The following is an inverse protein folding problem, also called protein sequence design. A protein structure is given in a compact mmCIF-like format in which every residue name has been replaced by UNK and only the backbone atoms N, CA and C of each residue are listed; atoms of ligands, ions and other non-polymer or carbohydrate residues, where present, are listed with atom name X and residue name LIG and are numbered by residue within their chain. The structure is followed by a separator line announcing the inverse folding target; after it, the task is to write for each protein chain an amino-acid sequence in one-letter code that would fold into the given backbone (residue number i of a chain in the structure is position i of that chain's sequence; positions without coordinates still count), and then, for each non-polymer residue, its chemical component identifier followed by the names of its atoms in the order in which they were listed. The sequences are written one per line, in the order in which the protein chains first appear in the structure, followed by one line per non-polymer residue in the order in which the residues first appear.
data_IF_924020927935
#
_entry.id   IF_924020927935
#
_cell.length_a   1.000
_cell.length_b   1.000
_cell.length_c   1.000
_cell.angle_alpha   90.00
_cell.angle_beta   90.00
_cell.angle_gamma   90.00
#
_symmetry.space_group_name_H-M   'P 1'
#
loop_
_entity.id
_entity.type
_entity.pdbx_description
1 polymer ?
#
# COMPACT_ATOMS: atom_id res chain seq x y z
N UNK A 1 -8.28 -20.55 17.46
CA UNK A 1 -7.67 -19.13 16.44
C UNK A 1 -6.50 -20.21 15.71
N UNK A 2 -7.09 -19.25 14.86
CA UNK A 2 -6.14 -18.86 13.09
C UNK A 2 -4.78 -18.35 13.71
N UNK A 3 -3.54 -19.78 12.76
CA UNK A 3 -2.04 -18.74 13.54
C UNK A 3 -1.43 -18.33 12.16
N UNK A 4 -2.30 -17.78 11.51
CA UNK A 4 -2.31 -17.67 9.45
C UNK A 4 -3.00 -16.28 9.49
N UNK A 5 -2.35 -15.34 8.62
CA UNK A 5 -2.56 -14.81 7.93
C UNK A 5 -1.61 -14.59 6.43
N UNK A 6 -2.57 -14.54 5.32
CA UNK A 6 -2.17 -14.23 3.90
C UNK A 6 -2.17 -13.16 3.67
N UNK A 7 -1.14 -11.93 3.16
CA UNK A 7 -0.97 -11.00 2.58
C UNK A 7 -0.65 -10.92 1.41
N UNK A 8 -1.15 -10.27 0.53
CA UNK A 8 -0.76 -10.14 -0.98
C UNK A 8 -0.84 -8.64 -1.28
N UNK A 9 0.01 -8.52 -2.00
CA UNK A 9 0.35 -7.06 -2.48
C UNK A 9 -0.20 -6.30 -3.49
N UNK A 10 -0.67 -5.55 -3.77
CA UNK A 10 -1.82 -5.18 -5.24
C UNK A 10 -0.75 -3.95 -5.73
N UNK A 11 -1.12 -2.85 -5.21
CA UNK A 11 -0.14 -1.86 -5.84
C UNK A 11 -0.73 -0.57 -4.78
N UNK A 12 0.75 0.14 -4.45
CA UNK A 12 0.27 1.34 -3.95
C UNK A 12 0.53 1.31 -2.39
N UNK A 13 -0.91 1.59 -1.65
CA UNK A 13 -1.52 1.32 -0.47
C UNK A 13 -2.07 0.12 -0.39
N UNK A 14 -2.44 -0.19 -2.05
CA UNK A 14 -3.57 -1.79 -2.03
C UNK A 14 -3.20 -3.13 -1.59
N UNK A 15 -3.27 -4.14 -0.90
CA UNK A 15 -3.57 -5.05 -0.25
C UNK A 15 -4.59 -6.10 -0.21
N UNK A 16 -4.34 -7.17 -0.41
CA UNK A 16 -5.53 -8.35 0.04
C UNK A 16 -4.57 -9.01 1.72
N UNK A 17 -5.74 -9.08 2.58
CA UNK A 17 -5.42 -9.70 3.91
C UNK A 17 -6.29 -10.82 4.06
N UNK A 18 -5.79 -12.31 4.04
CA UNK A 18 -6.82 -13.12 4.17
C UNK A 18 -6.33 -13.96 5.68
N UNK A 19 -7.70 -14.44 6.40
CA UNK A 19 -7.57 -15.05 7.45
C UNK A 19 -8.68 -16.59 7.75
N UNK A 20 -8.09 -17.53 7.07
CA UNK A 20 -9.01 -18.40 6.74
C UNK A 20 -10.43 -18.15 5.91
N UNK A 21 -11.28 -17.71 5.85
CA UNK A 21 -12.25 -17.88 4.90
C UNK A 21 -13.02 -16.46 4.44
N UNK A 22 -12.20 -15.95 5.00
CA UNK A 22 -12.49 -13.95 5.34
C UNK A 22 -11.13 -13.94 4.76
N UNK A 23 -11.69 -12.54 3.54
CA UNK A 23 -10.61 -11.38 3.06
C UNK A 23 -11.35 -10.12 2.88
N UNK A 24 -9.78 -9.22 3.48
CA UNK A 24 -10.07 -7.90 3.75
C UNK A 24 -8.91 -7.44 2.74
N UNK A 25 -9.83 -6.41 2.08
CA UNK A 25 -9.22 -5.65 0.88
C UNK A 25 -9.05 -4.10 1.25
N UNK A 26 -7.38 -3.72 1.47
CA UNK A 26 -7.63 -2.28 1.80
C UNK A 26 -7.45 -1.24 0.42
N UNK A 27 -7.82 0.01 0.53
CA UNK A 27 -6.91 0.45 -0.94
C UNK A 27 -7.14 0.47 -1.90
N UNK A 28 -7.97 -0.25 -2.31
CA UNK A 28 -7.67 -0.70 -3.75
C UNK A 28 -7.85 0.27 -4.65
N UNK A 29 -6.71 0.32 -6.16
CA UNK A 29 -6.38 1.33 -6.70
C UNK A 29 -5.36 0.30 -7.92
N UNK A 30 -5.93 0.91 -9.44
CA UNK A 30 -5.25 0.26 -10.25
C UNK A 30 -4.33 1.09 -10.89
N UNK A 31 -3.96 2.33 -10.55
CA UNK A 31 -2.95 3.27 -11.22
C UNK A 31 -3.86 4.19 -12.04
N UNK A 32 -3.15 5.69 -12.34
CA UNK A 32 -3.65 6.63 -13.27
C UNK A 32 -3.99 6.10 -14.27
N UNK A 33 -5.35 6.78 -14.82
CA UNK A 33 -5.90 6.22 -15.89
C UNK A 33 -5.79 4.86 -16.72
N UNK A 34 -5.77 3.48 -15.95
CA UNK A 34 -5.83 2.34 -16.35
C UNK A 34 -4.47 1.71 -16.69
N UNK A 35 -3.47 2.58 -16.77
CA UNK A 35 -2.48 2.29 -17.09
C UNK A 35 -0.83 1.67 -16.45
N UNK A 36 -0.95 1.80 -15.45
CA UNK A 36 -0.15 1.19 -14.21
C UNK A 36 -0.19 -0.23 -14.14
N UNK A 37 -1.48 -0.49 -13.30
CA UNK A 37 -1.94 -2.01 -13.25
C UNK A 37 -1.94 -3.14 -14.01
N UNK A 38 -0.79 -3.76 -14.51
CA UNK A 38 -1.92 -5.30 -15.56
C UNK A 38 -2.91 -5.95 -15.30
N UNK A 39 -3.86 -5.99 -16.43
CA UNK A 39 -5.10 -6.68 -16.29
C UNK A 39 -5.12 -7.84 -15.65
N UNK A 40 -3.94 -8.55 -15.41
CA UNK A 40 -3.89 -9.45 -14.93
C UNK A 40 -3.53 -10.03 -13.58
N UNK A 41 -2.98 -8.58 -12.78
CA UNK A 41 -2.72 -8.59 -11.36
C UNK A 41 -3.71 -7.61 -10.74
N UNK A 42 -4.70 -7.07 -11.25
CA UNK A 42 -6.33 -6.89 -10.68
C UNK A 42 -7.26 -7.78 -10.23
N UNK A 43 -7.66 -7.14 -9.18
CA UNK A 43 -8.64 -8.58 -8.51
C UNK A 43 -10.05 -8.52 -9.68
N UNK A 44 -10.21 -9.76 -9.35
CA UNK A 44 -10.99 -10.49 -10.22
C UNK A 44 -12.14 -11.66 -9.26
N UNK A 45 -13.24 -12.01 -9.46
CA UNK A 45 -14.31 -12.79 -9.11
C UNK A 45 -13.86 -13.94 -8.91
N UNK A 46 -12.20 -14.31 -9.51
CA UNK A 46 -11.42 -16.00 -8.94
C UNK A 46 -10.99 -15.60 -7.58
N UNK A 47 -10.48 -14.01 -7.01
CA UNK A 47 -10.32 -13.76 -5.69
C UNK A 47 -10.71 -14.45 -4.92
N UNK A 48 -12.34 -13.78 -5.00
CA UNK A 48 -13.23 -14.10 -3.82
C UNK A 48 -14.08 -15.38 -3.79
N UNK A 49 -13.65 -16.13 -4.74
CA UNK A 49 -14.57 -17.23 -5.02
C UNK A 49 -14.01 -18.50 -4.07
N UNK A 50 -13.33 -18.21 -2.88
CA UNK A 50 -12.79 -19.13 -1.70
C UNK A 50 -13.41 -18.65 -0.45
N UNK A 51 -13.81 -17.33 -0.26
CA UNK A 51 -13.85 -16.40 0.62
C UNK A 51 -15.41 -16.56 0.87
N UNK A 52 -15.58 -16.55 2.16
CA UNK A 52 -17.07 -16.44 2.28
C UNK A 52 -17.58 -14.93 3.01
N UNK A 53 -16.58 -14.68 3.21
CA UNK A 53 -16.91 -12.85 3.68
C UNK A 53 -15.94 -12.29 2.86
N UNK A 54 -16.32 -11.05 2.56
CA UNK A 54 -15.29 -10.28 1.42
C UNK A 54 -15.47 -8.40 2.43
N UNK A 55 -14.43 -7.66 2.79
CA UNK A 55 -14.81 -6.64 3.26
C UNK A 55 -13.62 -6.17 2.81
N UNK A 56 -14.33 -4.78 2.23
CA UNK A 56 -13.42 -3.72 0.96
C UNK A 56 -12.95 -2.52 2.14
N UNK A 57 -11.90 -2.09 2.39
CA UNK A 57 -11.54 -0.75 3.57
C UNK A 57 -10.95 0.06 2.57
N UNK A 58 -11.73 1.54 2.54
CA UNK A 58 -11.03 2.94 1.75
C UNK A 58 -10.88 3.73 3.33
N UNK A 59 -9.26 4.29 3.45
CA UNK A 59 -8.86 4.95 4.31
C UNK A 59 -9.83 6.45 4.69
N UNK A 60 -9.01 7.09 2.94
CA UNK A 60 -9.73 8.31 2.62
C UNK A 60 -10.26 8.74 0.78
N UNK A 61 -10.32 9.56 0.75
CA UNK A 61 -11.07 10.01 -0.52
C UNK A 61 -9.54 10.36 -1.91
N UNK A 62 -8.34 10.39 -1.43
CA UNK A 62 -7.48 10.27 -2.86
C UNK A 62 -7.50 9.04 -3.64
N UNK A 63 -7.43 9.56 -4.73
CA UNK A 63 -7.63 8.89 -5.86
C UNK A 63 -6.90 7.29 -5.92
N UNK A 64 -5.51 7.53 -5.26
CA UNK A 64 -4.15 6.61 -4.78
C UNK A 64 -4.90 5.50 -4.16
N UNK A 65 -5.50 6.16 -3.35
CA UNK A 65 -6.10 4.83 -2.32
C UNK A 65 -8.13 4.48 -2.49
N UNK A 66 -8.52 5.31 -3.24
CA UNK A 66 -10.09 4.84 -3.62
C UNK A 66 -10.19 4.65 -5.19
N UNK A 67 -10.63 3.23 -5.80
CA UNK A 67 -11.00 3.27 -7.16
C UNK A 67 -12.41 3.07 -7.12
N UNK A 68 -13.28 3.81 -7.83
CA UNK A 68 -14.54 3.04 -7.75
C UNK A 68 -15.21 1.92 -8.37
N UNK A 69 -14.23 1.23 -8.73
CA UNK A 69 -14.25 0.30 -9.59
C UNK A 69 -14.38 -0.86 -8.28
N UNK A 70 -14.34 -0.84 -7.11
CA UNK A 70 -14.81 -2.00 -5.98
C UNK A 70 -16.51 -2.00 -6.07
N UNK A 71 -17.02 -0.88 -6.89
CA UNK A 71 -18.44 -1.16 -6.23
C UNK A 71 -19.11 -1.65 -7.62
N UNK A 72 -17.99 -2.18 -8.57
CA UNK A 72 -18.32 -3.40 -9.84
C UNK A 72 -18.57 -4.42 -9.70
N UNK A 73 -18.10 -5.24 -8.52
CA UNK A 73 -18.04 -6.34 -7.93
C UNK A 73 -18.97 -7.28 -7.81
N UNK A 74 -18.94 -8.23 -8.02
CA UNK A 74 -20.74 -9.09 -8.05
C UNK A 74 -20.72 -9.34 -6.45
N UNK A 75 -21.42 -8.32 -5.87
CA UNK A 75 -22.12 -8.90 -4.20
C UNK A 75 -22.89 -9.21 -4.24
N UNK A 76 -23.91 -9.64 -4.96
CA UNK A 76 -24.45 -10.88 -4.86
C UNK A 76 -24.10 -12.45 -4.86
N UNK A 77 -22.79 -12.62 -5.34
CA UNK A 77 -22.40 -13.85 -5.04
C UNK A 77 -21.12 -13.78 -3.74
N UNK A 78 -20.81 -12.79 -3.47
CA UNK A 78 -19.73 -12.80 -2.50
C UNK A 78 -19.58 -11.85 -1.17
N UNK A 79 -20.91 -11.70 -1.39
CA UNK A 79 -21.31 -10.26 0.35
C UNK A 79 -20.40 -9.45 0.80
N UNK A 80 -19.97 -8.73 0.00
CA UNK A 80 -18.99 -7.59 0.27
C UNK A 80 -19.80 -6.43 1.27
N UNK A 81 -18.97 -6.43 2.30
CA UNK A 81 -19.15 -5.11 3.07
C UNK A 81 -17.80 -3.97 2.90
N UNK A 82 -18.63 -3.24 2.80
CA UNK A 82 -17.57 -1.49 2.54
C UNK A 82 -17.49 -1.19 3.58
N UNK A 83 -16.56 -0.50 4.30
CA UNK A 83 -15.92 0.29 5.47
C UNK A 83 -15.26 1.09 5.29
N UNK A 84 -15.85 2.29 4.98
CA UNK A 84 -14.83 3.50 3.95
C UNK A 84 -15.02 4.87 4.94
N UNK A 85 -14.01 5.68 4.89
CA UNK A 85 -13.75 7.01 5.77
C UNK A 85 -14.83 7.73 5.65
N UNK A 86 -15.58 8.52 6.60
CA UNK A 86 -16.50 9.55 6.21
C UNK A 86 -16.18 10.39 5.29
N UNK A 87 -15.20 11.21 4.99
CA UNK A 87 -14.73 12.11 3.83
C UNK A 87 -14.82 11.51 2.40
N UNK A 88 -15.10 9.73 2.32
CA UNK A 88 -15.28 9.78 1.01
C UNK A 88 -16.82 11.21 0.06
N UNK A 89 -17.49 10.80 -0.91
CA UNK A 89 -18.53 10.98 -1.18
C UNK A 89 -19.89 10.51 -0.80
N UNK A 90 -20.76 12.04 -0.44
CA UNK A 90 -21.80 11.11 0.68
C UNK A 90 -22.64 10.53 -0.35
N UNK A 91 -22.74 10.13 -1.12
CA UNK A 91 -23.43 9.02 -2.22
C UNK A 91 -22.85 7.79 -2.51
N UNK A 92 -21.41 7.47 -2.01
CA UNK A 92 -20.49 6.43 -2.18
C UNK A 92 -21.49 5.55 -0.85
N UNK A 93 -21.64 3.99 -1.07
CA UNK A 93 -22.31 3.66 -0.16
C UNK A 93 -21.23 2.93 0.94
N UNK A 94 -21.67 2.47 1.78
CA UNK A 94 -20.74 1.98 2.67
C UNK A 94 -20.87 2.01 4.51
N UNK A 95 -20.12 1.18 5.32
CA UNK A 95 -20.13 1.75 6.81
C UNK A 95 -19.12 3.14 7.10
N UNK A 96 -19.71 4.21 6.99
CA UNK A 96 -18.99 5.12 7.00
C UNK A 96 -18.29 5.57 8.67
N UNK A 97 -16.82 5.41 8.78
CA UNK A 97 -16.25 5.87 10.05
C UNK A 97 -14.80 6.99 10.40
N UNK A 98 -15.42 7.51 10.91
CA UNK A 98 -14.33 9.22 11.58
C UNK A 98 -13.48 8.49 12.66
N UNK A 99 -12.47 9.10 12.99
CA UNK A 99 -11.25 8.59 14.21
C UNK A 99 -12.08 8.56 15.25
N UNK A 100 -11.51 7.44 16.08
CA UNK A 100 -12.59 6.74 16.92
C UNK A 100 -13.57 5.91 17.41
N UNK A 101 -14.78 5.82 15.87
CA UNK A 101 -15.06 5.18 15.76
C UNK A 101 -15.09 3.51 15.60
N UNK A 102 -16.14 2.58 16.18
CA UNK A 102 -15.94 1.42 16.48
C UNK A 102 -17.09 0.47 15.55
N UNK A 103 -16.72 -0.68 15.10
CA UNK A 103 -18.01 -1.34 14.32
C UNK A 103 -17.34 -2.95 14.26
N UNK A 104 -18.75 -3.82 14.26
CA UNK A 104 -18.57 -4.75 14.53
C UNK A 104 -19.44 -5.91 13.25
N UNK A 105 -18.60 -6.69 12.67
CA UNK A 105 -19.35 -7.16 11.59
C UNK A 105 -19.12 -9.07 11.55
N UNK A 106 -20.22 -9.19 11.95
CA UNK A 106 -19.55 -10.81 11.87
C UNK A 106 -18.48 -11.15 13.35
N UNK A 107 -17.43 -12.01 12.88
CA UNK A 107 -16.63 -12.04 13.49
C UNK A 107 -15.67 -10.91 14.01
N UNK A 108 -15.76 -9.60 12.54
CA UNK A 108 -14.73 -8.84 12.25
C UNK A 108 -15.06 -7.56 13.29
N UNK A 109 -14.07 -6.81 14.14
CA UNK A 109 -14.32 -6.06 14.65
C UNK A 109 -13.03 -5.00 14.33
N UNK A 110 -13.64 -3.28 14.36
CA UNK A 110 -12.59 -2.77 13.47
C UNK A 110 -12.83 -1.34 14.38
N UNK A 111 -11.52 -0.70 14.35
CA UNK A 111 -11.47 0.77 15.04
C UNK A 111 -10.99 1.57 13.77
N UNK A 112 -11.63 3.00 13.87
CA UNK A 112 -10.76 3.90 13.07
C UNK A 112 -9.62 4.57 14.15
N UNK A 113 -8.82 4.63 13.30
CA UNK A 113 -7.66 5.89 13.89
C UNK A 113 -7.11 7.16 13.54
N UNK A 114 -7.23 8.21 13.94
CA UNK A 114 -6.38 9.26 13.22
C UNK A 114 -5.80 9.34 12.42
N UNK A 115 -5.65 10.13 11.22
CA UNK A 115 -4.59 10.14 10.24
C UNK A 115 -3.77 11.16 10.13
N UNK A 116 -2.90 11.82 9.39
CA UNK A 116 -2.20 12.73 9.23
C UNK A 116 -2.08 13.84 7.83
N UNK A 117 -2.81 12.97 7.55
CA UNK A 117 -3.86 13.07 5.87
C UNK A 117 -5.32 13.23 6.15
N UNK A 118 -6.03 12.86 4.86
CA UNK A 118 -7.51 12.54 4.93
C UNK A 118 -7.54 11.13 5.73
N UNK A 119 -8.61 10.85 5.98
CA UNK A 119 -9.59 10.20 6.59
C UNK A 119 -9.22 9.32 7.89
N UNK A 120 -8.96 8.43 7.97
CA UNK A 120 -8.32 7.53 8.83
C UNK A 120 -7.28 6.56 8.80
N UNK A 121 -7.13 5.65 9.76
CA UNK A 121 -6.27 4.06 9.51
C UNK A 121 -7.56 3.62 10.33
N UNK A 122 -6.98 2.00 9.73
CA UNK A 122 -8.15 0.80 10.54
C UNK A 122 -6.95 0.02 11.23
N UNK A 123 -7.51 -0.37 12.04
CA UNK A 123 -7.06 -1.64 13.18
C UNK A 123 -8.51 -2.92 12.86
N UNK A 124 -7.85 -4.00 12.66
CA UNK A 124 -8.84 -4.71 12.61
C UNK A 124 -8.68 -6.21 13.16
N UNK A 125 -9.36 -6.77 14.13
CA UNK A 125 -9.28 -7.94 14.76
C UNK A 125 -10.41 -8.93 13.90
N UNK A 126 -9.84 -10.19 13.73
CA UNK A 126 -10.40 -11.03 12.91
C UNK A 126 -9.80 -12.52 13.36
N UNK A 127 -10.47 -13.31 14.06
CA UNK A 127 -10.20 -14.80 14.29
C UNK A 127 -9.07 -15.17 15.07
N UNK A 128 -8.75 -13.66 16.09
CA UNK A 128 -7.81 -13.87 17.00
C UNK A 128 -6.39 -13.29 16.71
N UNK A 129 -6.21 -12.89 15.02
CA UNK A 129 -5.01 -11.96 14.51
C UNK A 129 -5.44 -10.37 14.20
N UNK A 130 -4.68 -9.57 14.56
CA UNK A 130 -4.82 -8.18 14.02
C UNK A 130 -3.88 -7.58 13.26
N UNK A 131 -5.11 -6.39 12.34
CA UNK A 131 -4.18 -6.31 11.32
C UNK A 131 -4.57 -4.82 11.37
N UNK A 132 -3.42 -3.87 10.72
CA UNK A 132 -3.49 -2.53 11.13
C UNK A 132 -3.10 -2.35 9.70
N UNK A 133 -3.58 -1.21 8.84
CA UNK A 133 -3.50 -0.67 7.62
C UNK A 133 -3.81 1.08 7.89
N UNK A 134 -2.51 1.67 7.71
CA UNK A 134 -2.33 3.31 8.29
C UNK A 134 -2.84 4.09 7.33
N UNK A 135 -3.55 3.64 5.84
CA UNK A 135 -4.02 4.69 4.87
C UNK A 135 -2.72 5.65 4.74
N UNK A 136 -2.85 7.52 5.11
CA UNK A 136 -1.92 8.12 4.76
C UNK A 136 -1.46 8.44 6.18
N UNK A 137 -1.74 8.20 7.26
CA UNK A 137 -1.17 8.39 8.50
C UNK A 137 0.53 7.67 8.92
N UNK A 138 1.71 9.17 8.51
CA UNK A 138 2.72 9.28 8.37
C UNK A 138 3.42 10.75 8.83
N UNK A 139 4.80 10.54 9.13
CA UNK A 139 4.97 12.05 9.36
C UNK A 139 5.57 12.73 8.18
N UNK A 140 4.45 13.51 7.84
CA UNK A 140 4.42 14.22 6.74
C UNK A 140 5.50 15.63 6.80
N UNK A 141 6.66 15.35 7.15
CA UNK A 141 7.44 16.68 7.02
C UNK A 141 7.72 17.67 6.20
N UNK A 142 7.93 17.07 4.63
CA UNK A 142 8.64 17.43 3.30
C UNK A 142 9.53 18.99 3.97
N UNK A 143 10.59 18.16 4.68
CA UNK A 143 11.82 19.14 5.11
C UNK A 143 11.98 19.87 3.88
N UNK A 144 12.62 20.03 2.98
CA UNK A 144 13.37 20.30 2.04
C UNK A 144 12.11 21.76 1.42
N UNK A 145 10.91 21.65 1.96
CA UNK A 145 9.91 22.46 1.10
C UNK A 145 9.22 23.10 2.38
N UNK A 146 9.20 22.74 4.11
CA UNK A 146 9.13 23.17 4.65
C UNK A 146 9.32 23.97 5.46
N UNK A 147 9.17 24.79 6.12
CA UNK A 147 9.31 25.77 7.73
C UNK A 147 10.09 25.14 8.49
N UNK A 148 10.63 25.48 9.79
CA UNK A 148 11.08 24.33 11.13
C UNK A 148 9.82 24.75 11.82
N UNK A 149 8.49 25.70 11.54
CA UNK A 149 6.99 25.25 12.91
C UNK A 149 6.49 24.62 11.90
N UNK A 150 6.62 24.26 10.47
CA UNK A 150 5.26 23.33 9.66
C UNK A 150 6.13 21.73 10.04
N UNK A 151 7.08 21.99 10.17
CA UNK A 151 8.37 20.69 10.86
C UNK A 151 7.58 20.16 12.05
N UNK A 152 7.81 21.33 13.11
CA UNK A 152 6.97 21.06 14.13
C UNK A 152 5.58 20.61 14.11
N UNK A 153 4.97 21.33 13.65
CA UNK A 153 3.45 21.23 13.28
C UNK A 153 3.32 19.25 13.11
N UNK A 154 3.86 18.63 12.04
CA UNK A 154 3.30 17.91 11.16
C UNK A 154 4.29 16.97 12.34
N UNK A 155 5.05 16.85 13.64
CA UNK A 155 6.20 15.91 14.22
C UNK A 155 4.83 15.69 14.96
N UNK A 156 4.50 17.17 15.67
CA UNK A 156 3.33 16.96 17.02
C UNK A 156 2.07 16.19 16.46
N UNK A 157 1.71 16.43 15.26
CA UNK A 157 0.13 15.94 14.74
C UNK A 157 0.59 14.34 14.75
N UNK A 158 1.55 13.53 14.17
CA UNK A 158 2.13 12.12 14.16
C UNK A 158 2.02 11.51 15.17
N UNK A 159 2.94 12.61 16.28
CA UNK A 159 2.87 12.05 17.82
C UNK A 159 1.37 11.44 18.05
N UNK A 160 0.77 12.55 17.87
CA UNK A 160 -0.66 12.85 18.58
C UNK A 160 -1.72 11.57 18.00
N UNK A 161 -1.80 10.96 17.10
CA UNK A 161 -1.87 10.47 15.91
C UNK A 161 -1.68 8.71 16.28
N UNK A 162 -0.51 8.86 16.31
CA UNK A 162 0.19 7.26 17.26
C UNK A 162 -0.62 6.63 18.51
N UNK A 163 -0.44 8.37 19.24
CA UNK A 163 0.16 8.24 20.75
C UNK A 163 -1.26 6.73 20.94
N UNK A 164 -2.75 6.89 20.53
CA UNK A 164 -3.79 5.90 20.79
C UNK A 164 -3.98 4.37 20.29
N UNK A 165 -2.76 4.09 19.33
CA UNK A 165 -2.82 3.32 18.76
C UNK A 165 -1.25 2.46 19.45
N UNK A 166 -0.45 2.98 20.06
CA UNK A 166 0.48 2.48 21.41
C UNK A 166 -0.29 1.60 21.99
N UNK A 167 0.49 0.61 22.46
CA UNK A 167 0.07 -0.73 23.49
C UNK A 167 -0.87 -1.83 22.56
N UNK A 168 -1.91 -1.79 21.73
CA UNK A 168 -1.82 -2.70 20.90
C UNK A 168 -1.18 -3.35 20.17
N UNK A 169 -1.61 -4.71 20.12
CA UNK A 169 -1.13 -6.07 19.44
C UNK A 169 -1.03 -6.15 18.01
N UNK A 170 -0.57 -5.79 17.45
CA UNK A 170 -0.73 -5.86 15.91
C UNK A 170 0.16 -6.99 15.56
N UNK A 171 0.07 -8.13 14.72
CA UNK A 171 0.27 -8.90 13.86
C UNK A 171 1.25 -8.57 12.57
N UNK A 172 0.08 -7.81 11.94
CA UNK A 172 0.44 -7.14 10.23
C UNK A 172 -0.08 -5.53 10.38
N UNK A 173 0.90 -4.91 9.63
CA UNK A 173 1.07 -3.60 9.61
C UNK A 173 1.56 -3.19 8.37
N UNK A 174 0.40 -2.52 7.21
CA UNK A 174 0.84 -1.57 6.38
C UNK A 174 0.84 -0.21 6.52
N UNK A 175 2.41 0.15 6.29
CA UNK A 175 2.62 1.71 6.77
C UNK A 175 3.15 2.61 5.88
N UNK A 176 3.04 3.77 5.27
CA UNK A 176 3.94 4.60 4.49
C UNK A 176 4.94 4.30 4.67
N UNK A 177 5.91 4.21 3.60
CA UNK A 177 7.24 5.19 3.62
C UNK A 177 7.56 5.89 1.89
N UNK A 178 7.29 6.97 2.09
CA UNK A 178 7.58 7.62 0.54
C UNK A 178 8.83 8.45 0.40
N UNK A 179 8.92 8.22 -0.22
CA UNK A 179 10.59 8.45 -0.67
C UNK A 179 10.77 10.12 -1.68
N UNK A 180 9.49 10.99 -1.94
CA UNK A 180 9.39 12.06 -2.21
C UNK A 180 9.43 13.13 -0.71
N UNK A 181 9.06 12.61 -0.17
CA UNK A 181 9.25 13.42 1.28
C UNK A 181 11.15 13.64 1.27
N UNK A 182 11.99 13.44 0.20
CA UNK A 182 13.44 13.68 0.42
C UNK A 182 14.24 12.75 1.99
N UNK A 183 14.76 13.83 2.49
CA UNK A 183 15.71 13.37 3.91
C UNK A 183 14.76 12.86 4.82
N UNK A 184 15.04 12.14 5.30
CA UNK A 184 14.46 11.42 6.98
C UNK A 184 13.17 10.94 5.96
N UNK A 185 13.11 10.53 4.93
CA UNK A 185 11.21 9.81 4.54
C UNK A 185 10.78 8.79 5.43
N UNK A 186 12.17 8.19 5.97
CA UNK A 186 11.94 7.26 6.80
C UNK A 186 11.60 6.90 8.64
N UNK A 187 11.39 8.40 8.45
CA UNK A 187 11.05 8.66 10.05
C UNK A 187 9.83 8.18 10.71
N UNK A 188 8.86 8.29 9.90
CA UNK A 188 7.41 8.40 10.54
C UNK A 188 7.39 6.59 10.73
N UNK A 189 7.63 5.73 9.70
CA UNK A 189 8.07 4.10 9.81
C UNK A 189 8.77 3.71 11.32
N UNK A 190 9.90 4.32 11.01
CA UNK A 190 10.80 4.53 12.08
C UNK A 190 10.05 4.64 13.54
N UNK A 191 9.45 5.55 13.77
CA UNK A 191 8.79 6.12 14.94
C UNK A 191 7.48 4.59 15.31
N UNK A 192 6.65 4.69 14.10
CA UNK A 192 6.18 3.61 14.60
C UNK A 192 5.85 2.12 15.13
N UNK A 193 7.63 2.20 14.20
CA UNK A 193 8.30 0.27 14.48
C UNK A 193 8.76 0.65 16.27
N UNK A 194 8.77 1.76 16.53
CA UNK A 194 9.76 1.48 17.75
C UNK A 194 8.56 1.73 19.14
N UNK A 195 7.44 2.83 18.76
CA UNK A 195 6.79 3.02 19.55
C UNK A 195 5.54 2.04 20.09
N UNK A 196 5.22 1.48 18.93
CA UNK A 196 3.80 0.36 18.51
C UNK A 196 4.30 -0.62 18.90
N UNK A 197 5.86 -1.15 17.55
CA UNK A 197 5.98 -2.51 17.90
C UNK A 197 5.39 -3.77 17.33
N UNK A 198 4.84 -3.33 15.77
CA UNK A 198 3.99 -4.68 15.31
C UNK A 198 5.29 -5.77 15.36
N UNK A 199 4.43 -7.06 15.00
CA UNK A 199 5.10 -8.20 14.71
C UNK A 199 5.80 -8.36 13.12
N UNK A 200 5.02 -7.78 12.34
CA UNK A 200 5.33 -7.51 11.02
C UNK A 200 5.08 -5.97 10.47
N UNK A 201 5.75 -5.31 9.78
CA UNK A 201 5.34 -4.50 8.88
C UNK A 201 5.77 -4.45 7.80
N UNK A 202 4.66 -4.39 6.74
CA UNK A 202 5.12 -4.00 5.11
C UNK A 202 4.95 -2.81 4.99
N UNK A 203 6.23 -1.72 4.37
CA UNK A 203 6.45 -0.62 3.65
C UNK A 203 5.38 -0.61 2.53
N UNK A 204 4.08 0.44 2.42
CA UNK A 204 3.52 0.69 1.05
C UNK A 204 3.85 2.29 0.62
N UNK A 205 3.37 2.64 -0.10
CA UNK A 205 3.12 4.49 -0.63
C UNK A 205 4.90 5.09 -1.51
N UNK A 206 5.51 3.53 -1.75
CA UNK A 206 6.70 4.14 -1.86
C UNK A 206 7.46 4.69 -3.26
N UNK A 207 5.59 4.84 -4.27
CA UNK A 207 6.24 5.55 -5.72
C UNK A 207 6.72 4.21 -7.05
N UNK A 208 6.28 2.86 -6.73
CA UNK A 208 6.88 2.46 -7.67
C UNK A 208 8.33 2.08 -7.33
N UNK A 209 9.34 2.56 -6.77
CA UNK A 209 10.23 2.68 -6.05
C UNK A 209 10.51 1.17 -5.55
N UNK A 210 10.78 0.14 -5.89
CA UNK A 210 10.66 -1.03 -5.54
C UNK A 210 12.29 -1.14 -4.87
N UNK A 211 13.21 -0.42 -4.94
CA UNK A 211 14.50 -0.56 -4.25
C UNK A 211 14.07 0.18 -2.10
N UNK A 212 13.42 1.17 -2.56
CA UNK A 212 13.11 2.05 -1.26
C UNK A 212 12.86 0.69 0.08
N UNK A 213 11.73 0.00 -0.18
CA UNK A 213 11.40 -1.03 0.57
C UNK A 213 12.29 -2.12 0.61
N UNK A 214 12.62 -2.70 -0.59
CA UNK A 214 13.68 -3.34 -0.42
C UNK A 214 15.08 -3.22 0.31
N UNK A 215 15.60 -1.79 0.50
CA UNK A 215 16.97 -1.33 1.47
C UNK A 215 16.11 -1.06 2.42
N UNK A 216 14.89 -0.68 3.05
CA UNK A 216 14.35 -0.90 4.04
C UNK A 216 14.31 -2.09 5.04
N UNK A 217 13.89 -2.89 4.81
CA UNK A 217 13.49 -4.27 5.06
C UNK A 217 15.05 -4.51 5.46
N UNK A 218 16.63 -4.46 4.57
CA UNK A 218 17.78 -4.75 4.83
C UNK A 218 17.96 -4.38 6.41
N UNK A 219 17.22 -3.12 6.72
CA UNK A 219 18.19 -2.30 7.68
C UNK A 219 17.19 -2.35 9.13
N UNK A 220 16.02 -2.02 8.66
CA UNK A 220 14.71 -1.71 9.54
C UNK A 220 14.28 -2.36 10.53
N UNK A 221 14.58 -3.88 10.46
CA UNK A 221 14.45 -5.09 11.09
C UNK A 221 14.45 -4.50 12.70
N UNK A 222 13.48 -4.83 13.85
CA UNK A 222 14.11 -5.02 15.18
C UNK A 222 13.94 -5.93 16.07
N UNK A 223 14.23 -6.39 16.80
CA UNK A 223 13.98 -7.65 17.91
C UNK A 223 12.16 -8.02 18.04
N UNK A 224 11.44 -6.91 18.19
CA UNK A 224 10.19 -7.12 17.98
C UNK A 224 9.17 -7.32 17.01
N UNK A 225 10.15 -6.67 15.39
CA UNK A 225 9.62 -6.46 14.28
C UNK A 225 9.89 -6.80 13.20
N UNK A 226 9.62 -7.69 12.45
CA UNK A 226 10.37 -7.91 10.87
C UNK A 226 9.81 -6.89 9.76
N UNK A 227 10.30 -6.34 8.92
CA UNK A 227 10.22 -5.80 7.86
C UNK A 227 10.21 -6.40 6.62
N UNK A 228 8.90 -6.60 6.04
CA UNK A 228 8.49 -7.51 4.81
C UNK A 228 8.23 -6.73 3.37
N UNK A 229 9.59 -6.72 2.77
CA UNK A 229 8.92 -5.99 1.69
C UNK A 229 8.40 -6.91 0.11
N UNK A 230 7.16 -6.39 0.06
CA UNK A 230 6.33 -6.98 -1.14
C UNK A 230 6.10 -5.60 -2.00
N UNK A 231 7.22 -5.96 -3.04
CA UNK A 231 7.25 -4.92 -4.19
C UNK A 231 6.79 -5.59 -5.48
N UNK A 232 6.12 -6.62 -5.67
CA UNK A 232 5.68 -7.36 -6.94
C UNK A 232 4.19 -6.77 -6.67
N UNK A 233 3.14 -6.31 -7.80
CA UNK A 233 1.88 -6.88 -7.38
C UNK A 233 1.70 -8.50 -7.76
N UNK A 234 0.72 -8.80 -6.96
CA UNK A 234 0.33 -10.30 -6.65
C UNK A 234 1.71 -10.82 -6.05
N UNK A 235 2.48 -10.33 -6.05
CA UNK A 235 3.21 -11.18 -4.70
C UNK A 235 3.10 -11.24 -3.29
N UNK A 236 3.16 -12.49 -2.69
CA UNK A 236 1.90 -13.06 -1.56
C UNK A 236 3.38 -13.46 -0.67
N UNK A 237 3.13 -13.12 0.61
CA UNK A 237 3.08 -14.10 1.92
C UNK A 237 2.48 -14.41 3.00
N UNK A 238 2.84 -15.62 2.99
CA UNK A 238 1.83 -16.35 4.26
C UNK A 238 2.58 -16.56 5.63
N UNK A 239 2.16 -15.90 6.54
CA UNK A 239 2.77 -15.09 7.86
C UNK A 239 1.87 -16.34 8.95
N UNK A 240 2.94 -16.88 9.63
CA UNK A 240 2.36 -18.01 10.46
C UNK A 240 3.12 -17.49 12.05
N UNK A 241 1.82 -17.37 12.74
CA UNK A 241 2.30 -16.49 13.98
C UNK A 241 2.21 -17.84 15.20
N UNK A 242 3.24 -18.30 15.50
CA UNK A 242 3.50 -19.46 16.76
C UNK A 242 3.80 -18.46 17.98
N UNK A 243 3.44 -19.17 19.67
CA UNK A 243 3.88 -18.57 20.33
C UNK A 243 5.09 -17.84 20.75
N UNK A 244 5.79 -18.23 20.20
CA UNK A 244 7.43 -17.41 20.15
C UNK A 244 8.14 -17.17 19.03
N UNK A 245 7.35 -18.04 17.96
CA UNK A 245 8.26 -17.92 16.46
C UNK A 245 6.98 -17.00 15.62
N UNK A 246 8.06 -16.77 14.47
CA UNK A 246 6.99 -15.84 13.44
C UNK A 246 7.92 -16.80 12.06
N UNK A 247 7.54 -17.13 11.43
CA UNK A 247 7.66 -18.35 10.03
C UNK A 247 6.73 -16.91 8.81
N UNK A 248 7.73 -16.92 8.04
CA UNK A 248 7.37 -15.57 6.51
C UNK A 248 7.69 -17.08 5.26
N UNK A 249 6.63 -16.79 5.05
CA UNK A 249 6.75 -17.53 3.33
C UNK A 249 6.25 -16.87 2.39
N UNK A 250 7.12 -16.43 1.83
CA UNK A 250 7.30 -15.27 -0.09
C UNK A 250 6.67 -16.11 -0.68
N UNK A 251 5.55 -15.74 -1.69
CA UNK A 251 5.50 -16.46 -3.19
C UNK A 251 5.64 -15.12 -4.09
N UNK A 252 7.03 -14.83 -4.73
CA UNK A 252 6.64 -13.95 -6.02
C UNK A 252 6.06 -14.69 -7.35
N UNK A 253 4.91 -14.08 -7.67
CA UNK A 253 4.65 -14.29 -9.13
C UNK A 253 5.11 -14.99 -9.95
N UNK A 254 4.62 -15.84 -10.74
CA UNK A 254 5.49 -16.95 -11.71
C UNK A 254 5.93 -15.66 -13.02
N UNK A 255 6.75 -15.52 -13.65
CA UNK A 255 7.47 -14.61 -14.28
C UNK A 255 6.80 -14.64 -15.51
N UNK A 256 6.19 -14.19 -16.10
CA UNK A 256 5.02 -13.73 -17.23
C UNK A 256 3.47 -12.70 -17.25
N UNK A 257 3.35 -12.39 -15.88
CA UNK A 257 2.19 -11.58 -15.91
C UNK A 257 3.52 -10.01 -15.38
N UNK A 258 4.37 -9.72 -15.42
CA UNK A 258 4.83 -8.88 -16.45
C UNK A 258 5.90 -8.64 -17.38
N UNK A 259 5.56 -9.00 -18.47
CA UNK A 259 6.12 -9.09 -19.39
C UNK A 259 6.29 -7.68 -19.84
N UNK A 260 7.26 -6.88 -19.69
CA UNK A 260 7.59 -5.34 -20.00
C UNK A 260 7.13 -5.33 -21.66
N UNK A 261 6.33 -4.35 -21.55
CA UNK A 261 6.06 -3.71 -22.86
C UNK A 261 7.63 -3.33 -23.48
N UNK A 262 7.99 -3.92 -24.17
CA UNK A 262 9.22 -3.73 -25.17
C UNK A 262 8.81 -2.14 -25.75
N UNK A 263 9.11 -0.97 -25.50
CA UNK A 263 9.29 0.05 -26.31
C UNK A 263 9.65 -0.44 -27.44
N UNK A 264 8.73 0.28 -28.37
CA UNK A 264 8.41 0.05 -29.78
C UNK A 264 9.85 0.57 -30.22
N UNK A 265 11.14 -0.57 -30.52
CA UNK A 265 11.90 -0.27 -31.61
C UNK A 265 11.71 1.35 -32.05
N UNK A 266 12.37 2.37 -31.94
CA UNK A 266 12.14 3.49 -33.03
C UNK A 266 13.17 2.85 -34.55
N UNK A 267 12.74 3.08 -35.47
CA UNK A 267 13.41 2.70 -36.41
C UNK A 267 14.10 3.59 -36.81
N UNK A 268 15.59 3.15 -36.28
CA UNK A 268 16.93 4.26 -37.11
C UNK A 268 16.30 5.13 -38.30
N UNK A 269 15.95 6.48 -38.44
CA UNK A 269 16.01 6.86 -39.23
C UNK A 269 17.47 6.76 -40.39
N UNK A 270 17.54 6.26 -41.62
CA UNK A 270 18.80 5.96 -42.54
C UNK A 270 18.46 8.07 -42.73
N UNK A 271 20.00 8.14 -42.00
CA UNK A 271 20.49 9.60 -42.45
C UNK A 271 20.75 9.34 -43.84
N UNK A 272 19.96 9.53 -44.41
CA UNK A 272 20.26 10.09 -46.42
C UNK A 272 20.40 11.03 -46.25
N UNK A 273 21.74 11.86 -46.00
CA UNK A 273 21.94 12.84 -46.26
C UNK A 273 22.07 13.17 -47.45
N UNK A 274 21.55 14.14 -48.55
CA UNK A 274 22.06 14.02 -50.04
C UNK A 274 22.86 15.59 -50.43
N UNK A 275 23.60 15.54 -49.24
CA UNK A 275 24.52 16.93 -49.56
C UNK A 275 26.12 16.29 -49.13
N UNK A 276 26.64 15.58 -49.54
CA UNK A 276 27.84 15.29 -49.42
C UNK A 276 28.67 15.51 -51.14
N UNK A 277 28.34 16.16 -51.81
CA UNK A 277 29.34 16.73 -53.03
C UNK A 277 29.44 18.10 -53.90
N UNK A 278 30.48 18.83 -52.78
CA UNK A 278 30.87 20.16 -53.64
C UNK A 278 32.54 19.84 -53.43
N UNK A 279 32.49 19.20 -54.80
CA UNK A 279 33.81 20.09 -55.48
C UNK A 279 34.05 21.73 -55.66
N UNK A 280 34.61 22.45 -54.70
CA UNK A 280 34.70 23.54 -54.92
C UNK A 280 36.31 24.07 -55.32
N UNK A 281 36.62 24.48 -56.77
CA UNK A 281 38.31 24.74 -57.28
C UNK A 281 38.87 25.54 -56.82
N UNK A 282 40.26 25.38 -55.66
CA UNK A 282 40.88 26.37 -55.56
C UNK A 282 41.71 26.99 -56.50
N UNK A 283 41.43 28.45 -56.21
CA UNK A 283 41.89 29.64 -57.00
C UNK A 283 42.62 30.24 -56.24
N UNK A 284 44.39 30.58 -56.68
CA UNK A 284 45.23 31.29 -56.25
C UNK A 284 45.26 32.51 -56.92
N UNK A 285 45.25 33.62 -55.71
CA UNK A 285 46.18 34.78 -56.51
C UNK A 285 46.09 35.38 -54.87
#
# INVERSE_FOLDING_TARGET
MTDQITVTYLFHSGFMAAVEDTLLVFDYWRGEAGATLPQKACISDRDFARFKHVYVFVSHSHVDHFDPIIYDWDQATYHIEYIISDDLPKDVPGHRMNPGDTLELGEVKIQAFDSTDLGVSFYVELKGRTIFHAGDLNLWHWREESTVREIKQAEDDFYEAVDPIRGLNIDLCMFPLDPRQGGLFDAGINHFVMSVKPRVVIPMHWQQRAEVPLNYARRGRTRYTEILALTKPRERADLTFGEDELQIHVHTPVSGLFEEKKEPEIPEERNDDPFTDTDLPVNVQ
#
